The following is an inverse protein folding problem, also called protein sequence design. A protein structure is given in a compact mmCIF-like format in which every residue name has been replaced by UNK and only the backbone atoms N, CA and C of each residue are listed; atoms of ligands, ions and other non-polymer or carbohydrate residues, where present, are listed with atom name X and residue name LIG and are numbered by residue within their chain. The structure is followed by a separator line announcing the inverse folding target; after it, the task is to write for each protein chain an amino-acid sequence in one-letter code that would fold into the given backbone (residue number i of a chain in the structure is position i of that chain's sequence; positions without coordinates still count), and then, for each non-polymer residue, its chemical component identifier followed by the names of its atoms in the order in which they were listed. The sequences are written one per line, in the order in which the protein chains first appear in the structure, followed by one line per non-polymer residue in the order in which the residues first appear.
data_IF_236736477612
#
_entry.id   IF_236736477612
#
_cell.length_a   1.000
_cell.length_b   1.000
_cell.length_c   1.000
_cell.angle_alpha   90.00
_cell.angle_beta   90.00
_cell.angle_gamma   90.00
#
_symmetry.space_group_name_H-M   'P 1'
#
loop_
_entity.id
_entity.type
_entity.pdbx_description
1 polymer ?
#
# COMPACT_ATOMS: atom_id res chain seq x y z
N UNK A 1 11.43 5.60 -35.47
CA UNK A 1 11.11 4.44 -35.14
C UNK A 1 12.62 3.97 -34.78
N UNK A 2 12.51 3.54 -33.34
CA UNK A 2 13.59 3.12 -32.94
C UNK A 2 13.51 1.87 -33.25
N UNK A 3 14.29 1.11 -34.43
CA UNK A 3 14.33 -0.40 -33.96
C UNK A 3 15.75 -1.55 -33.50
N UNK A 4 15.96 -2.47 -32.92
CA UNK A 4 16.83 -2.93 -32.63
C UNK A 4 17.71 -3.45 -33.49
N UNK A 5 19.19 -3.90 -33.10
CA UNK A 5 20.12 -4.52 -34.27
C UNK A 5 19.61 -6.03 -34.67
N UNK A 6 18.32 -6.67 -34.24
CA UNK A 6 17.64 -7.45 -34.79
C UNK A 6 16.58 -7.30 -35.69
N UNK A 7 16.32 -5.96 -35.92
CA UNK A 7 15.17 -5.62 -36.69
C UNK A 7 13.81 -5.94 -36.36
N UNK A 8 13.67 -6.10 -35.19
CA UNK A 8 12.38 -6.50 -33.95
C UNK A 8 12.00 -4.50 -34.00
N UNK A 9 10.59 -4.32 -33.93
CA UNK A 9 10.33 -3.05 -33.71
C UNK A 9 10.32 -2.67 -32.34
N UNK A 10 11.10 -2.03 -31.56
CA UNK A 10 11.13 -1.87 -30.06
C UNK A 10 9.32 -1.38 -30.09
N UNK A 11 8.96 -2.04 -28.90
CA UNK A 11 7.05 -1.35 -28.66
C UNK A 11 7.66 -0.80 -27.59
N UNK A 12 7.71 1.14 -28.19
CA UNK A 12 7.53 1.70 -27.69
C UNK A 12 6.24 2.22 -26.44
N UNK A 13 6.59 2.57 -25.22
CA UNK A 13 5.37 2.27 -24.26
C UNK A 13 4.93 3.63 -24.94
N UNK A 14 3.44 3.83 -24.89
CA UNK A 14 2.81 4.69 -24.75
C UNK A 14 2.95 5.41 -23.85
N UNK A 15 2.94 7.27 -24.11
CA UNK A 15 2.84 7.44 -23.17
C UNK A 15 1.67 8.97 -23.36
N UNK A 16 1.51 9.50 -21.76
CA UNK A 16 -0.14 9.77 -22.14
C UNK A 16 0.12 11.47 -22.30
N UNK A 17 -0.59 12.22 -23.03
CA UNK A 17 -0.31 13.60 -23.06
C UNK A 17 -0.83 14.75 -21.86
N UNK A 18 0.20 15.83 -21.89
CA UNK A 18 -0.09 16.65 -20.57
C UNK A 18 -1.22 16.84 -19.93
N UNK A 19 -2.14 17.07 -20.71
CA UNK A 19 -3.86 17.18 -20.76
C UNK A 19 -4.57 15.84 -20.12
N UNK A 20 -3.84 14.51 -20.62
CA UNK A 20 -4.62 13.56 -19.79
C UNK A 20 -3.89 13.78 -18.63
N UNK A 21 -2.45 13.52 -18.37
CA UNK A 21 -2.02 13.61 -17.08
C UNK A 21 -2.94 14.50 -16.14
N UNK A 22 -2.71 15.98 -16.62
CA UNK A 22 -3.39 16.57 -15.41
C UNK A 22 -4.55 16.63 -14.54
N UNK A 23 -5.24 16.18 -15.76
CA UNK A 23 -6.55 16.06 -15.59
C UNK A 23 -6.66 14.78 -14.28
N UNK A 24 -5.97 13.91 -14.74
CA UNK A 24 -5.81 12.33 -14.10
C UNK A 24 -5.29 12.95 -12.68
N UNK A 25 -4.39 13.59 -12.53
CA UNK A 25 -3.72 14.39 -11.31
C UNK A 25 -4.43 15.19 -10.27
N UNK A 26 -5.02 15.94 -11.33
CA UNK A 26 -6.23 16.87 -10.28
C UNK A 26 -7.62 15.72 -9.89
N UNK A 27 -8.05 15.23 -10.80
CA UNK A 27 -8.46 13.55 -10.16
C UNK A 27 -8.32 12.83 -8.62
N UNK A 28 -7.37 12.90 -9.08
CA UNK A 28 -6.15 11.92 -8.00
C UNK A 28 -6.14 12.84 -6.63
N UNK A 29 -6.33 14.02 -6.46
CA UNK A 29 -5.98 15.14 -5.38
C UNK A 29 -7.26 15.02 -5.27
N UNK A 30 -8.76 14.88 -5.76
CA UNK A 30 -10.17 14.58 -4.58
C UNK A 30 -10.24 13.30 -4.35
N UNK A 31 -9.96 12.22 -4.79
CA UNK A 31 -9.95 10.85 -4.55
C UNK A 31 -9.05 10.38 -5.13
N UNK A 32 -8.10 8.84 -3.81
CA UNK A 32 -7.54 8.36 -4.24
C UNK A 32 -7.77 6.92 -5.09
N UNK A 33 -9.33 6.65 -5.37
CA UNK A 33 -9.69 5.74 -5.66
C UNK A 33 -11.11 6.53 -6.11
N UNK A 34 -11.29 4.79 -7.47
CA UNK A 34 -12.30 5.58 -8.77
C UNK A 34 -13.06 4.67 -8.51
N UNK A 35 -14.76 4.95 -8.02
CA UNK A 35 -15.62 4.30 -8.49
C UNK A 35 -15.45 3.52 -10.00
N UNK A 36 -16.59 1.99 -10.19
CA UNK A 36 -16.64 1.73 -11.70
C UNK A 36 -17.20 2.94 -12.44
N UNK A 37 -18.61 3.74 -11.84
CA UNK A 37 -19.01 4.52 -12.93
C UNK A 37 -18.30 5.90 -13.30
N UNK A 38 -17.21 6.39 -12.39
CA UNK A 38 -16.47 7.38 -12.28
C UNK A 38 -15.19 7.26 -13.38
N UNK A 39 -14.86 6.24 -13.04
CA UNK A 39 -13.86 5.65 -13.94
C UNK A 39 -14.33 5.53 -15.24
N UNK A 40 -15.13 4.78 -15.58
CA UNK A 40 -15.84 5.15 -17.25
C UNK A 40 -16.20 6.33 -17.93
N UNK A 41 -16.71 7.29 -16.98
CA UNK A 41 -16.66 9.04 -16.89
C UNK A 41 -15.34 9.50 -17.95
N UNK A 42 -14.65 9.47 -16.72
CA UNK A 42 -12.91 9.77 -16.24
C UNK A 42 -12.50 9.03 -17.93
N UNK A 43 -12.55 8.02 -18.20
CA UNK A 43 -11.81 7.54 -19.29
C UNK A 43 -12.77 8.12 -20.36
N UNK A 44 -13.29 7.82 -20.74
CA UNK A 44 -14.57 8.77 -21.74
C UNK A 44 -13.80 9.92 -22.20
N UNK A 45 -14.09 10.69 -20.98
CA UNK A 45 -13.52 12.43 -21.55
C UNK A 45 -12.11 12.30 -21.40
N UNK A 46 -11.13 11.27 -21.26
CA UNK A 46 -9.60 11.40 -21.66
C UNK A 46 -9.40 10.51 -22.61
N UNK A 47 -10.33 10.39 -23.48
CA UNK A 47 -9.89 9.21 -24.63
C UNK A 47 -9.23 7.87 -23.98
N UNK A 48 -9.58 7.33 -22.75
CA UNK A 48 -9.09 6.83 -22.19
C UNK A 48 -9.74 5.38 -22.53
N UNK A 49 -8.86 4.15 -22.33
CA UNK A 49 -9.61 2.72 -21.73
C UNK A 49 -9.84 2.69 -20.39
N UNK A 50 -10.91 2.24 -19.31
CA UNK A 50 -11.06 2.08 -18.17
C UNK A 50 -10.05 1.55 -17.53
N UNK A 51 -9.36 0.66 -18.23
CA UNK A 51 -7.98 -0.26 -17.83
C UNK A 51 -6.65 0.82 -17.54
N UNK A 52 -6.81 1.52 -18.92
CA UNK A 52 -5.73 2.44 -18.65
C UNK A 52 -5.65 3.28 -17.66
N UNK A 53 -6.85 4.17 -17.07
CA UNK A 53 -7.31 4.77 -15.96
C UNK A 53 -7.07 4.03 -14.59
N UNK A 54 -7.10 2.84 -14.42
CA UNK A 54 -7.33 1.84 -13.35
C UNK A 54 -5.64 1.88 -13.20
N UNK A 55 -4.68 1.63 -14.38
CA UNK A 55 -3.06 1.52 -13.66
C UNK A 55 -3.01 2.08 -13.91
N UNK A 56 -3.48 3.74 -14.40
CA UNK A 56 -2.03 4.81 -13.76
C UNK A 56 -2.79 5.05 -12.26
N UNK A 57 -4.12 5.17 -11.91
CA UNK A 57 -4.57 5.16 -10.12
C UNK A 57 -3.65 4.15 -9.43
N UNK A 58 -3.64 3.04 -9.75
CA UNK A 58 -2.56 2.26 -8.96
C UNK A 58 -1.22 2.34 -9.09
N UNK A 59 -0.60 2.84 -9.79
CA UNK A 59 0.63 3.13 -10.19
C UNK A 59 1.12 4.61 -9.05
N UNK A 60 -0.02 5.35 -9.51
CA UNK A 60 -0.57 6.73 -8.24
C UNK A 60 -0.69 6.70 -7.11
N UNK A 61 -1.22 5.52 -6.61
CA UNK A 61 -1.22 5.14 -5.15
C UNK A 61 -0.17 4.45 -4.83
N UNK A 62 0.46 3.68 -5.74
CA UNK A 62 2.03 2.77 -5.32
C UNK A 62 3.21 4.23 -5.10
N UNK A 63 3.01 5.45 -6.23
CA UNK A 63 3.91 6.46 -5.71
C UNK A 63 3.74 7.07 -4.25
N UNK A 64 2.25 7.74 -4.04
CA UNK A 64 2.03 8.26 -3.17
C UNK A 64 2.38 7.85 -1.41
N UNK A 65 2.19 5.87 -1.35
CA UNK A 65 2.39 5.60 -0.75
C UNK A 65 3.65 5.71 -0.36
N UNK A 66 5.10 4.89 -0.94
CA UNK A 66 6.34 5.30 -0.98
C UNK A 66 6.55 6.48 -0.59
N UNK A 67 6.24 7.77 -0.89
CA UNK A 67 6.69 9.08 -0.66
C UNK A 67 6.33 9.20 1.07
N UNK A 68 5.03 8.68 1.33
CA UNK A 68 4.99 8.77 2.71
C UNK A 68 5.62 7.99 3.81
N UNK A 69 5.82 6.59 2.94
CA UNK A 69 6.47 5.56 4.19
C UNK A 69 8.22 6.80 3.93
N UNK A 70 8.91 7.55 3.17
CA UNK A 70 9.96 7.75 3.10
C UNK A 70 9.98 9.31 4.09
N UNK A 71 8.68 9.85 4.33
CA UNK A 71 8.68 11.14 4.77
C UNK A 71 8.92 10.73 6.41
N UNK A 72 8.53 9.29 7.20
CA UNK A 72 8.26 9.13 8.30
C UNK A 72 9.59 8.36 8.59
N UNK A 73 10.37 8.09 7.31
CA UNK A 73 12.01 7.48 7.99
C UNK A 73 12.76 8.44 8.05
N UNK A 74 13.05 9.31 7.68
CA UNK A 74 13.27 10.50 7.59
C UNK A 74 13.43 11.08 8.73
N UNK A 75 11.83 11.73 9.54
CA UNK A 75 11.58 12.56 10.63
C UNK A 75 13.03 11.82 11.84
N UNK A 76 12.96 10.79 11.49
CA UNK A 76 13.56 10.00 12.91
C UNK A 76 15.30 10.41 12.82
N UNK A 77 15.83 11.18 11.98
CA UNK A 77 17.38 11.80 11.98
C UNK A 77 17.59 12.94 12.40
N UNK A 78 16.46 13.86 12.71
CA UNK A 78 16.76 15.21 13.56
C UNK A 78 16.25 15.26 14.81
N UNK A 79 16.19 13.60 15.59
CA UNK A 79 16.15 13.90 17.26
C UNK A 79 17.68 13.17 17.96
N UNK A 80 18.94 13.32 16.84
CA UNK A 80 19.61 12.44 17.40
C UNK A 80 21.09 13.28 17.58
N UNK A 81 20.50 14.24 17.15
CA UNK A 81 21.76 15.50 16.82
C UNK A 81 21.48 16.08 18.46
N UNK A 82 20.73 16.18 19.00
CA UNK A 82 20.71 17.24 20.72
C UNK A 82 20.63 16.28 21.69
N UNK A 83 20.98 14.60 21.92
CA UNK A 83 20.91 14.10 22.97
C UNK A 83 22.51 13.50 22.93
N UNK A 84 23.22 13.28 22.31
CA UNK A 84 24.58 13.14 22.35
C UNK A 84 25.41 14.61 22.85
N UNK A 85 24.75 15.22 23.59
CA UNK A 85 25.45 16.05 24.34
C UNK A 85 25.72 16.72 25.57
N UNK A 86 24.69 15.22 26.06
CA UNK A 86 24.75 15.40 27.82
C UNK A 86 24.88 13.76 28.36
N UNK A 87 25.04 12.83 27.84
CA UNK A 87 25.10 11.72 27.57
C UNK A 87 26.67 11.12 28.22
N UNK A 88 27.09 12.17 29.06
CA UNK A 88 28.45 12.14 28.99
C UNK A 88 29.01 11.97 30.86
N UNK A 89 27.89 11.81 31.68
CA UNK A 89 28.28 11.84 33.18
C UNK A 89 26.57 11.56 33.62
N UNK A 90 26.75 9.89 33.68
CA UNK A 90 25.95 9.36 34.91
C UNK A 90 26.17 7.85 35.05
N UNK A 91 26.81 7.13 35.42
CA UNK A 91 26.97 5.96 36.01
C UNK A 91 25.69 5.39 36.42
N UNK A 92 25.48 3.50 36.53
CA UNK A 92 24.06 3.42 37.12
C UNK A 92 22.65 3.72 36.76
N UNK A 93 22.26 2.68 36.08
CA UNK A 93 20.86 1.97 36.75
C UNK A 93 20.17 1.21 35.66
N UNK A 94 20.20 -0.05 35.89
CA UNK A 94 19.57 -1.16 35.64
C UNK A 94 18.00 -1.16 34.80
N UNK A 95 17.76 -0.72 34.04
CA UNK A 95 16.07 -0.65 34.01
C UNK A 95 15.78 -0.87 32.36
N UNK A 96 15.21 -2.00 31.61
CA UNK A 96 14.31 -1.75 30.68
C UNK A 96 14.69 -1.86 29.18
N UNK A 97 15.68 -3.01 28.58
CA UNK A 97 16.23 -2.88 27.33
C UNK A 97 14.86 -4.06 26.97
N UNK A 98 13.83 -4.11 27.14
CA UNK A 98 12.48 -4.42 26.38
C UNK A 98 12.31 -3.57 25.41
N UNK A 99 12.43 -1.77 25.51
CA UNK A 99 11.13 -1.15 24.97
C UNK A 99 12.04 -0.39 23.81
N UNK A 100 13.70 -1.03 24.26
CA UNK A 100 14.73 -0.39 23.05
C UNK A 100 15.06 -0.99 21.72
N UNK A 101 14.25 -2.29 21.78
CA UNK A 101 14.60 -3.27 20.95
C UNK A 101 13.53 -3.00 19.35
N UNK A 102 14.24 -3.08 18.44
CA UNK A 102 13.56 -2.53 16.86
C UNK A 102 12.39 -3.56 16.77
N UNK A 103 11.19 -3.12 16.81
CA UNK A 103 10.16 -3.88 16.70
C UNK A 103 10.38 -4.61 15.07
N UNK A 104 10.69 -5.82 15.18
CA UNK A 104 10.78 -6.68 13.73
C UNK A 104 9.55 -6.54 13.41
N UNK A 105 9.72 -6.51 11.97
CA UNK A 105 8.68 -5.65 10.88
C UNK A 105 7.54 -6.74 11.14
N UNK A 106 7.66 -8.32 11.45
CA UNK A 106 6.65 -9.89 11.51
C UNK A 106 5.76 -9.85 12.93
N UNK A 107 6.48 -9.10 13.82
CA UNK A 107 5.53 -8.89 15.24
C UNK A 107 4.18 -7.95 14.85
N UNK A 108 4.43 -7.19 14.38
CA UNK A 108 3.04 -6.46 14.24
C UNK A 108 1.80 -7.11 13.97
N UNK A 109 1.58 -8.38 13.15
CA UNK A 109 0.93 -9.33 12.62
C UNK A 109 0.49 -9.92 13.70
N UNK A 110 1.23 -10.40 14.65
CA UNK A 110 1.08 -11.23 16.17
C UNK A 110 -0.35 -10.59 17.17
N UNK A 111 -0.13 -9.35 16.93
CA UNK A 111 -0.93 -8.22 18.13
C UNK A 111 -1.95 -8.03 16.90
N UNK A 112 -2.24 -7.99 15.47
CA UNK A 112 -3.41 -7.84 14.84
C UNK A 112 -4.07 -9.36 15.18
N UNK A 113 -3.50 -9.89 14.34
CA UNK A 113 -4.41 -11.85 14.85
C UNK A 113 -4.49 -11.73 16.25
N UNK A 114 -3.98 -11.10 17.69
CA UNK A 114 -5.01 -11.23 18.80
C UNK A 114 -5.58 -10.17 18.78
N UNK A 115 -6.10 -8.89 18.18
CA UNK A 115 -6.50 -8.14 18.44
C UNK A 115 -8.46 -8.93 17.71
N UNK A 116 -7.86 -9.30 15.67
CA UNK A 116 -9.18 -9.72 15.37
C UNK A 116 -9.86 -11.49 16.27
N UNK A 117 -8.46 -11.84 17.17
CA UNK A 117 -9.25 -13.51 17.90
C UNK A 117 -9.71 -12.79 19.26
N UNK A 118 -9.51 -11.34 19.93
CA UNK A 118 -10.35 -10.72 20.85
C UNK A 118 -11.25 -10.27 20.62
N UNK A 119 -11.61 -9.78 19.63
CA UNK A 119 -12.84 -9.01 18.92
C UNK A 119 -13.74 -10.15 17.84
N UNK A 120 -13.68 -11.85 18.37
CA UNK A 120 -14.25 -12.20 17.51
C UNK A 120 -16.19 -12.44 18.93
N UNK A 121 -17.21 -11.95 18.62
CA UNK A 121 -18.03 -12.21 19.75
C UNK A 121 -18.69 -13.71 19.37
N UNK A 122 -18.80 -14.01 20.29
CA UNK A 122 -18.88 -15.87 20.19
C UNK A 122 -20.38 -15.49 19.60
N UNK A 123 -20.92 -16.69 18.52
CA UNK A 123 -22.13 -16.69 18.31
C UNK A 123 -22.52 -17.11 16.84
N UNK A 124 -22.47 -17.93 16.61
CA UNK A 124 -22.99 -18.87 15.25
C UNK A 124 -22.36 -19.36 14.63
N UNK A 125 -22.52 -20.92 14.59
CA UNK A 125 -21.99 -21.67 13.31
C UNK A 125 -22.41 -21.48 12.25
N UNK A 126 -21.76 -21.14 10.87
CA UNK A 126 -22.79 -21.89 9.75
C UNK A 126 -21.66 -22.91 8.84
N UNK A 127 -21.64 -24.05 9.47
CA UNK A 127 -20.96 -25.17 9.21
C UNK A 127 -22.28 -26.06 7.93
N UNK A 128 -21.83 -25.04 6.65
CA UNK A 128 -22.19 -25.35 5.58
C UNK A 128 -22.42 -27.21 5.26
N UNK A 129 -23.20 -28.11 5.88
CA UNK A 129 -22.99 -29.44 5.47
C UNK A 129 -23.83 -29.61 4.29
N UNK A 130 -23.08 -30.15 3.17
CA UNK A 130 -23.95 -31.30 2.26
C UNK A 130 -25.05 -32.11 2.80
N UNK A 131 -26.11 -32.67 2.17
CA UNK A 131 -26.76 -33.58 2.01
C UNK A 131 -26.46 -34.19 0.96
N UNK A 132 -25.47 -35.70 1.48
CA UNK A 132 -25.47 -37.17 0.87
C UNK A 132 -26.22 -37.96 1.29
N UNK A 133 -27.29 -37.73 1.02
CA UNK A 133 -28.30 -39.38 1.41
C UNK A 133 -27.93 -40.53 0.66
N UNK A 134 -28.56 -41.67 1.72
CA UNK A 134 -28.83 -42.74 1.24
C UNK A 134 -27.79 -43.89 1.29
N UNK A 135 -28.19 -44.73 1.84
CA UNK A 135 -27.99 -46.16 2.10
C UNK A 135 -28.23 -47.04 0.68
N UNK A 136 -27.17 -48.05 0.38
CA UNK A 136 -27.81 -49.47 0.27
C UNK A 136 -26.90 -50.22 -0.46
N UNK A 137 -26.39 -51.26 0.48
CA UNK A 137 -26.48 -52.93 -0.41
C UNK A 137 -25.29 -53.43 0.69
#
# INVERSE_FOLDING_TARGET
ILLDKDGKRKHTRPTFSGQQIFALEKTFEQTKYLAGPERARLAYSLGMTESQVKVWFQNRRTKWRKKHAAEMATAKKKQDSETERLKGASENEEEDDDYNKPLDPNSDDEKITQLLKKHKPGGGGLLLHPPEGEASA
#
